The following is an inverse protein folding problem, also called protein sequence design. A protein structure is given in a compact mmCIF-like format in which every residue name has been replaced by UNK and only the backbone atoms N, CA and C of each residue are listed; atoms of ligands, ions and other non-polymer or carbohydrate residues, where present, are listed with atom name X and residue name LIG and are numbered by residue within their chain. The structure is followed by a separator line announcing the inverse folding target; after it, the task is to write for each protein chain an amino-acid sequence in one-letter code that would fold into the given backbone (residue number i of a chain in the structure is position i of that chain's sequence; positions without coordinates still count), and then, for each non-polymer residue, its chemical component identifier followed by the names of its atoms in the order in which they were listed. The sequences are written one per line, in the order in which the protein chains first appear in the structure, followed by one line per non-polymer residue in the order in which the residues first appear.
data_IF_649905736552
#
_entry.id   IF_649905736552
#
_cell.length_a   1.000
_cell.length_b   1.000
_cell.length_c   1.000
_cell.angle_alpha   90.00
_cell.angle_beta   90.00
_cell.angle_gamma   90.00
#
_symmetry.space_group_name_H-M   'P 1'
#
loop_
_entity.id
_entity.type
_entity.pdbx_description
1 polymer ?
#
# COMPACT_ATOMS: atom_id res chain seq x y z
N UNK A 1 17.81 32.87 8.59
CA UNK A 1 16.22 32.56 8.76
C UNK A 1 16.29 31.72 7.48
N UNK A 2 15.84 30.59 7.29
CA UNK A 2 15.77 29.94 6.38
C UNK A 2 14.40 30.00 5.34
N UNK A 3 13.69 30.56 4.57
CA UNK A 3 12.62 30.68 3.94
C UNK A 3 12.29 29.30 3.18
N UNK A 4 11.63 28.08 3.95
CA UNK A 4 10.90 27.43 3.30
C UNK A 4 9.67 27.56 2.78
N UNK A 5 10.10 27.98 1.35
CA UNK A 5 8.38 28.60 0.77
C UNK A 5 8.10 26.97 0.50
N UNK A 6 6.74 26.59 1.32
CA UNK A 6 6.55 25.17 0.77
C UNK A 6 5.17 25.89 0.09
N UNK A 7 5.55 25.34 -1.14
CA UNK A 7 3.97 25.37 -2.30
C UNK A 7 3.32 24.27 -2.04
N UNK A 8 2.12 24.45 -1.27
CA UNK A 8 0.97 23.37 -0.77
C UNK A 8 -0.21 23.74 -1.85
N UNK A 9 -0.37 22.96 -3.53
CA UNK A 9 -1.37 23.31 -3.78
C UNK A 9 -2.27 22.20 -2.90
N UNK A 10 -3.76 23.30 -2.51
CA UNK A 10 -4.75 23.14 -1.41
C UNK A 10 -5.02 22.09 -1.15
N UNK A 11 -4.95 20.70 -1.70
CA UNK A 11 -5.14 19.48 -1.77
C UNK A 11 -4.42 18.42 -1.52
N UNK A 12 -2.70 18.45 -1.54
CA UNK A 12 -1.70 17.64 -1.51
C UNK A 12 -1.80 17.09 0.33
N UNK A 13 -1.39 15.98 0.56
CA UNK A 13 -1.52 15.45 1.78
C UNK A 13 0.41 15.77 2.08
N UNK A 14 0.12 16.63 3.22
CA UNK A 14 1.48 17.01 3.75
C UNK A 14 2.95 15.99 3.81
N UNK A 15 3.80 16.39 3.01
CA UNK A 15 5.52 15.39 2.88
C UNK A 15 5.84 15.61 3.53
N UNK A 16 6.80 14.61 4.67
CA UNK A 16 7.65 14.73 6.39
C UNK A 16 8.86 14.47 4.93
N UNK A 17 9.95 15.21 5.61
CA UNK A 17 11.48 14.71 5.21
C UNK A 17 12.38 14.52 6.65
N UNK A 18 11.79 13.47 7.38
CA UNK A 18 12.51 13.69 8.96
C UNK A 18 14.12 13.48 8.15
N UNK A 19 14.83 14.35 9.58
CA UNK A 19 16.63 13.88 9.60
C UNK A 19 16.53 12.63 9.98
N UNK A 20 17.87 11.55 9.76
CA UNK A 20 18.39 10.41 10.23
C UNK A 20 17.73 10.09 11.86
N UNK A 21 17.89 11.11 12.45
CA UNK A 21 17.59 11.09 14.27
C UNK A 21 16.11 10.91 14.30
N UNK A 22 15.23 12.00 13.86
CA UNK A 22 13.89 11.97 14.00
C UNK A 22 13.30 10.92 13.19
N UNK A 23 13.68 10.55 12.24
CA UNK A 23 13.51 9.00 11.56
C UNK A 23 13.62 7.71 12.81
N UNK A 24 14.74 7.80 13.23
CA UNK A 24 14.39 6.63 14.40
C UNK A 24 13.71 6.26 15.33
N UNK A 25 12.93 7.70 15.51
CA UNK A 25 12.04 8.00 16.24
C UNK A 25 10.99 8.29 15.37
N UNK A 26 10.22 7.51 14.67
CA UNK A 26 9.19 8.60 13.83
C UNK A 26 8.19 8.40 14.11
N UNK A 27 7.29 7.69 15.21
CA UNK A 27 6.00 7.50 16.06
C UNK A 27 6.29 8.84 16.62
N UNK A 28 7.07 9.46 17.70
CA UNK A 28 7.57 10.22 18.00
C UNK A 28 7.15 11.78 17.45
N UNK A 29 8.28 11.44 15.94
CA UNK A 29 7.95 12.76 14.81
C UNK A 29 6.79 12.85 14.67
N UNK A 30 5.94 11.78 14.01
CA UNK A 30 4.67 12.10 13.49
C UNK A 30 3.49 12.76 14.24
N UNK A 31 3.82 12.07 16.18
CA UNK A 31 3.21 12.97 16.92
C UNK A 31 3.03 14.09 17.30
N UNK A 32 4.31 14.29 16.93
CA UNK A 32 4.74 15.98 17.29
C UNK A 32 4.06 16.84 16.72
N UNK A 33 3.75 16.19 14.84
CA UNK A 33 3.24 17.07 13.79
C UNK A 33 1.77 16.75 13.86
N UNK A 34 1.20 15.45 14.70
CA UNK A 34 -0.34 15.32 14.31
C UNK A 34 -1.38 16.45 14.63
N UNK A 35 -1.21 17.65 15.26
CA UNK A 35 -2.06 18.93 14.94
C UNK A 35 -2.18 19.79 13.85
N UNK A 36 -1.16 19.31 12.89
CA UNK A 36 -1.16 19.83 11.60
C UNK A 36 -1.46 18.42 10.52
N UNK A 37 -0.95 17.75 10.99
CA UNK A 37 -1.23 16.16 9.90
C UNK A 37 -2.71 15.96 10.38
N UNK A 38 -3.36 16.09 11.15
CA UNK A 38 -5.01 15.90 11.42
C UNK A 38 -6.12 16.16 10.52
N UNK A 39 -5.89 17.48 9.66
CA UNK A 39 -6.73 17.88 9.23
C UNK A 39 -6.73 17.24 7.69
N UNK A 40 -5.61 16.53 7.24
CA UNK A 40 -5.38 16.30 6.33
C UNK A 40 -5.87 14.77 6.23
N UNK A 41 -5.88 14.30 6.95
CA UNK A 41 -5.96 12.71 7.22
C UNK A 41 -5.20 11.74 6.86
N UNK A 42 -3.79 11.70 6.55
CA UNK A 42 -2.76 11.30 6.23
C UNK A 42 -1.38 11.96 5.76
N UNK A 43 -0.31 11.59 5.43
CA UNK A 43 0.56 11.96 5.01
C UNK A 43 1.79 11.42 4.23
N UNK A 44 2.52 12.05 3.57
CA UNK A 44 3.80 11.08 2.85
C UNK A 44 5.12 11.27 3.70
N UNK A 45 5.67 9.98 4.16
CA UNK A 45 6.95 10.34 4.64
C UNK A 45 8.44 9.90 4.07
N UNK A 46 9.34 10.62 3.09
CA UNK A 46 10.22 10.27 2.63
C UNK A 46 11.15 10.18 3.69
N UNK A 47 11.81 8.67 4.27
CA UNK A 47 12.78 8.39 4.43
C UNK A 47 14.58 8.81 4.59
N UNK A 48 14.89 9.09 5.40
CA UNK A 48 16.67 9.93 4.82
C UNK A 48 17.09 8.77 4.31
N UNK A 49 18.04 9.24 3.56
CA UNK A 49 19.49 8.29 2.96
C UNK A 49 20.33 8.21 4.43
N UNK A 50 20.97 6.84 4.12
CA UNK A 50 20.84 5.97 3.04
C UNK A 50 20.48 4.75 4.00
N UNK A 51 18.94 4.84 4.42
CA UNK A 51 18.11 3.99 5.24
C UNK A 51 17.34 2.90 4.11
N UNK A 52 17.88 1.81 4.01
CA UNK A 52 17.45 0.38 3.15
C UNK A 52 16.32 -0.28 4.19
N UNK A 53 15.54 -0.26 4.42
CA UNK A 53 14.64 -1.70 4.55
C UNK A 53 14.74 -3.17 4.39
N UNK A 54 14.86 -3.10 3.14
CA UNK A 54 14.54 -4.33 2.30
C UNK A 54 16.05 -5.15 2.15
N UNK A 55 15.76 -6.35 2.24
CA UNK A 55 17.32 -7.26 2.01
C UNK A 55 16.98 -8.52 1.36
N UNK A 56 15.48 -8.64 1.71
CA UNK A 56 14.79 -10.02 0.59
C UNK A 56 14.48 -9.99 -0.53
N UNK A 57 14.62 -10.63 -1.75
CA UNK A 57 14.18 -10.34 -2.98
C UNK A 57 12.60 -11.51 -2.57
N UNK A 58 11.59 -10.61 -3.11
CA UNK A 58 9.69 -11.72 -2.84
C UNK A 58 10.10 -12.60 -3.53
N UNK A 59 10.68 -13.08 -4.12
CA UNK A 59 11.32 -14.49 -5.28
C UNK A 59 9.86 -15.65 -5.01
N UNK A 60 9.99 -16.49 -3.66
CA UNK A 60 9.64 -17.51 -3.04
C UNK A 60 8.55 -17.13 -2.24
N UNK A 61 8.00 -16.06 -1.98
CA UNK A 61 6.99 -15.56 -1.71
C UNK A 61 5.75 -16.66 -2.20
N UNK A 62 5.12 -17.95 -1.24
CA UNK A 62 3.80 -18.32 -1.26
C UNK A 62 2.35 -17.79 -1.32
N UNK A 63 2.14 -17.28 -2.98
CA UNK A 63 0.84 -17.23 -2.81
C UNK A 63 -0.48 -17.43 -2.68
N UNK A 64 -1.30 -18.07 -1.89
CA UNK A 64 -2.44 -18.62 -1.37
C UNK A 64 -3.64 -18.52 -2.06
N UNK A 65 -3.72 -17.31 -1.63
CA UNK A 65 -5.32 -16.41 -2.45
C UNK A 65 -5.01 -15.49 -3.94
N UNK A 66 -5.83 -15.52 -4.27
CA UNK A 66 -6.02 -14.30 -5.47
C UNK A 66 -7.15 -14.27 -5.41
N UNK A 67 -7.38 -12.71 -4.95
CA UNK A 67 -8.99 -12.09 -5.86
C UNK A 67 -8.89 -11.36 -7.19
N UNK A 68 -10.23 -11.53 -7.77
CA UNK A 68 -10.68 -11.31 -8.98
C UNK A 68 -11.06 -10.11 -8.12
N UNK A 69 -11.64 -8.89 -9.47
CA UNK A 69 -11.95 -8.07 -8.78
C UNK A 69 -12.81 -7.64 -9.94
N UNK A 70 -13.87 -8.26 -9.92
CA UNK A 70 -15.07 -7.55 -10.89
C UNK A 70 -15.86 -5.89 -10.17
N UNK A 71 -16.01 -4.94 -11.16
CA UNK A 71 -16.24 -3.34 -11.27
C UNK A 71 -17.43 -3.46 -11.63
N UNK A 72 -18.45 -3.10 -11.32
CA UNK A 72 -19.84 -2.67 -11.91
C UNK A 72 -20.16 -0.72 -11.28
N UNK A 73 -20.50 -0.61 -12.82
CA UNK A 73 -21.14 0.85 -12.40
C UNK A 73 -22.24 0.72 -12.00
N UNK A 74 -23.16 1.47 -10.79
CA UNK A 74 -24.04 1.41 -10.61
C UNK A 74 -25.03 1.83 -10.54
N UNK A 75 -26.05 1.08 -11.33
CA UNK A 75 -27.31 1.63 -12.32
C UNK A 75 -28.02 2.79 -11.86
N UNK A 76 -27.79 4.18 -13.25
CA UNK A 76 -28.17 5.43 -13.22
C UNK A 76 -27.28 6.06 -12.48
N UNK A 77 -26.33 5.78 -12.10
CA UNK A 77 -25.09 6.44 -11.14
C UNK A 77 -24.41 6.74 -12.18
N UNK A 78 -23.60 8.34 -12.33
CA UNK A 78 -22.38 8.44 -12.68
C UNK A 78 -20.83 8.22 -11.74
N UNK A 79 -19.82 7.82 -12.09
CA UNK A 79 -18.66 7.34 -11.07
C UNK A 79 -19.04 7.02 -10.10
N UNK A 80 -20.05 6.22 -9.95
CA UNK A 80 -20.35 5.29 -8.50
C UNK A 80 -20.22 3.63 -8.91
N UNK A 81 -19.08 3.15 -8.12
CA UNK A 81 -19.00 1.69 -8.94
C UNK A 81 -19.19 0.96 -7.44
N UNK A 82 -19.76 -0.32 -7.87
CA UNK A 82 -19.79 -1.29 -7.14
C UNK A 82 -18.85 -2.41 -7.27
N UNK A 83 -17.76 -2.93 -6.19
CA UNK A 83 -16.75 -3.88 -6.42
C UNK A 83 -17.31 -5.10 -5.76
N UNK A 84 -16.74 -5.82 -6.38
CA UNK A 84 -17.23 -7.87 -5.81
C UNK A 84 -15.92 -8.71 -6.03
N UNK A 85 -15.72 -8.84 -4.76
CA UNK A 85 -13.81 -9.62 -5.00
C UNK A 85 -14.48 -11.14 -4.97
N UNK A 86 -13.72 -11.88 -5.73
CA UNK A 86 -14.01 -13.45 -5.79
C UNK A 86 -12.80 -14.05 -5.62
N UNK A 87 -12.63 -15.05 -4.78
CA UNK A 87 -11.48 -15.94 -3.95
C UNK A 87 -11.57 -16.77 -5.36
N UNK A 88 -10.00 -16.93 -6.11
CA UNK A 88 -10.14 -17.61 -7.26
C UNK A 88 -9.38 -19.27 -6.23
N UNK A 89 -9.92 -20.02 -6.38
CA UNK A 89 -9.20 -21.14 -5.95
C UNK A 89 -7.89 -22.10 -7.03
N UNK A 90 -6.77 -21.58 -6.33
CA UNK A 90 -5.66 -21.98 -6.55
C UNK A 90 -5.62 -23.41 -6.65
N UNK A 91 -5.17 -24.25 -8.29
CA UNK A 91 -5.03 -25.70 -8.18
C UNK A 91 -4.20 -25.63 -7.53
N UNK A 92 -4.14 -26.75 -6.63
CA UNK A 92 -3.23 -27.64 -5.97
C UNK A 92 -1.63 -26.93 -5.81
N UNK A 93 -0.75 -26.75 -6.82
CA UNK A 93 -0.05 -25.97 -6.85
C UNK A 93 0.08 -24.13 -6.64
N UNK A 94 0.47 -24.19 -5.65
CA UNK A 94 0.48 -23.00 -4.80
C UNK A 94 1.31 -21.85 -5.82
N UNK A 95 0.75 -20.33 -6.22
CA UNK A 95 1.65 -19.70 -6.87
C UNK A 95 2.83 -19.13 -6.15
N UNK A 96 3.84 -18.44 -6.89
CA UNK A 96 4.95 -17.67 -6.29
C UNK A 96 4.48 -15.96 -6.63
N UNK A 97 5.28 -15.00 -5.23
CA UNK A 97 5.56 -14.37 -5.94
C UNK A 97 5.66 -13.94 -7.56
N UNK A 98 7.04 -14.74 -8.03
CA UNK A 98 7.76 -14.72 -9.42
C UNK A 98 6.32 -15.04 -10.08
N UNK A 99 6.28 -16.23 -10.11
CA UNK A 99 4.79 -16.46 -11.27
C UNK A 99 3.82 -15.48 -11.70
N UNK A 100 3.32 -15.11 -10.12
CA UNK A 100 2.07 -13.80 -10.40
C UNK A 100 3.17 -12.63 -10.91
N UNK A 101 4.00 -12.19 -10.75
CA UNK A 101 4.92 -10.89 -11.36
C UNK A 101 5.16 -11.25 -12.80
N UNK A 102 5.40 -12.74 -13.52
CA UNK A 102 4.93 -12.95 -15.12
C UNK A 102 3.71 -13.14 -15.33
N UNK A 103 2.71 -12.99 -14.73
CA UNK A 103 1.43 -13.05 -15.16
C UNK A 103 0.80 -11.38 -15.06
N UNK A 104 1.21 -10.85 -14.02
CA UNK A 104 1.05 -9.24 -14.06
C UNK A 104 1.85 -8.39 -15.29
N UNK A 105 3.13 -9.07 -15.65
CA UNK A 105 3.79 -8.43 -16.81
C UNK A 105 3.13 -8.58 -18.10
N UNK A 106 2.80 -9.88 -18.25
CA UNK A 106 2.33 -10.60 -19.34
C UNK A 106 1.26 -9.55 -19.60
N UNK A 107 1.27 -9.83 -21.34
CA UNK A 107 0.05 -8.82 -22.62
C UNK A 107 -1.61 -9.29 -22.08
N UNK A 108 -1.65 -9.82 -21.13
CA UNK A 108 -2.88 -9.90 -20.22
C UNK A 108 -3.31 -9.14 -19.55
N UNK A 109 -2.48 -8.53 -18.41
CA UNK A 109 -2.47 -7.66 -17.58
C UNK A 109 -2.11 -6.18 -17.86
N UNK A 110 -0.79 -6.35 -18.69
CA UNK A 110 -0.01 -4.88 -18.55
C UNK A 110 -0.52 -4.25 -20.20
N UNK A 111 -0.62 -3.22 -19.73
CA UNK A 111 -0.97 -2.40 -20.50
C UNK A 111 -0.19 -1.78 -22.05
N UNK A 112 -0.77 -2.28 -22.75
CA UNK A 112 0.82 -2.46 -24.37
C UNK A 112 1.14 -1.02 -24.74
N UNK A 113 0.44 -0.03 -23.91
CA UNK A 113 1.06 1.19 -24.64
C UNK A 113 0.54 2.20 -23.63
N UNK A 114 1.83 3.16 -23.40
CA UNK A 114 2.02 4.61 -22.56
C UNK A 114 0.83 5.44 -22.20
N UNK A 115 0.13 5.25 -21.39
CA UNK A 115 -0.77 6.20 -21.07
C UNK A 115 -0.74 8.00 -20.86
N UNK A 116 -1.01 9.15 -21.18
CA UNK A 116 -0.34 10.47 -20.96
C UNK A 116 -1.27 10.69 -19.61
N UNK A 117 -2.65 10.48 -19.33
CA UNK A 117 -3.07 10.78 -17.87
C UNK A 117 -3.80 9.27 -17.68
N UNK A 118 -2.87 8.53 -16.80
CA UNK A 118 -3.03 7.15 -16.11
C UNK A 118 -4.49 7.40 -15.34
N UNK A 119 -4.92 8.43 -14.29
CA UNK A 119 -5.59 8.10 -13.84
C UNK A 119 -7.35 8.77 -14.36
N UNK A 120 -7.33 9.39 -15.34
CA UNK A 120 -8.58 9.29 -15.99
C UNK A 120 -8.55 8.09 -16.91
N UNK A 121 -7.85 7.47 -17.12
CA UNK A 121 -7.76 6.55 -18.25
C UNK A 121 -8.48 4.93 -17.54
N UNK A 122 -7.90 5.36 -16.08
CA UNK A 122 -8.27 4.23 -14.83
C UNK A 122 -9.88 4.56 -14.53
N UNK A 123 -10.23 5.72 -14.57
CA UNK A 123 -11.53 5.77 -14.15
C UNK A 123 -12.57 5.40 -15.46
N UNK A 124 -11.98 5.97 -16.20
CA UNK A 124 -12.96 5.50 -17.94
C UNK A 124 -12.90 3.79 -18.57
N UNK A 125 -12.28 3.18 -17.65
CA UNK A 125 -11.86 1.75 -17.99
C UNK A 125 -12.04 0.75 -16.96
N UNK A 126 -12.35 1.56 -15.71
CA UNK A 126 -12.45 0.81 -14.74
C UNK A 126 -13.38 -0.52 -14.59
N UNK A 127 -14.81 -0.27 -15.00
CA UNK A 127 -15.65 -1.28 -14.92
C UNK A 127 -15.82 -1.87 -16.47
N UNK A 128 -14.73 -1.24 -17.32
CA UNK A 128 -14.43 -2.32 -19.00
C UNK A 128 -13.53 -3.40 -18.80
N UNK A 129 -12.88 -3.53 -17.82
CA UNK A 129 -11.20 -4.10 -17.80
C UNK A 129 -11.46 -5.81 -17.91
N UNK A 130 -10.43 -6.54 -19.15
CA UNK A 130 -10.81 -7.63 -19.33
C UNK A 130 -9.45 -7.91 -19.44
N UNK A 131 -8.74 -9.01 -18.78
CA UNK A 131 -9.62 -9.97 -18.03
C UNK A 131 -9.89 -8.85 -16.64
N UNK A 132 -10.36 -9.32 -15.52
CA UNK A 132 -10.47 -8.74 -14.56
C UNK A 132 -9.18 -8.98 -13.78
N UNK A 133 -9.01 -7.66 -13.08
CA UNK A 133 -7.87 -7.27 -12.20
C UNK A 133 -7.82 -8.78 -11.10
N UNK A 134 -6.39 -8.75 -10.70
CA UNK A 134 -6.15 -10.16 -9.75
C UNK A 134 -5.30 -9.16 -9.05
N UNK A 135 -5.58 -9.73 -7.31
CA UNK A 135 -4.81 -9.10 -6.82
C UNK A 135 -4.45 -10.29 -5.37
N UNK A 136 -3.14 -10.35 -4.87
CA UNK A 136 -2.59 -11.11 -3.58
C UNK A 136 -2.40 -10.13 -2.95
N UNK A 137 -3.60 -10.47 -1.71
CA UNK A 137 -3.20 -9.42 -0.74
C UNK A 137 -3.27 -10.23 0.84
N UNK A 138 -2.95 -9.76 1.52
CA UNK A 138 -3.72 -10.38 3.29
C UNK A 138 -1.96 -11.36 3.39
N UNK A 139 -0.84 -10.90 2.58
CA UNK A 139 -0.13 -12.32 2.88
C UNK A 139 0.68 -11.96 4.10
N UNK A 140 0.79 -13.08 5.27
CA UNK A 140 1.10 -13.05 5.97
C UNK A 140 3.18 -13.41 5.99
N UNK A 141 3.52 -12.15 5.15
CA UNK A 141 5.06 -11.83 5.12
C UNK A 141 5.34 -10.50 5.12
N UNK A 142 6.98 -10.62 5.80
CA UNK A 142 7.53 -9.40 5.75
C UNK A 142 8.87 -9.15 4.95
N UNK A 143 8.70 -8.34 4.08
CA UNK A 143 10.59 -7.94 3.14
C UNK A 143 11.23 -6.81 4.49
N UNK A 144 10.85 -6.72 5.56
CA UNK A 144 12.23 -5.65 6.41
C UNK A 144 13.05 -7.08 6.70
N UNK A 145 14.68 -6.71 6.31
CA UNK A 145 15.22 -7.43 6.96
C UNK A 145 15.33 -7.69 8.59
N UNK A 146 15.26 -9.12 9.20
CA UNK A 146 15.32 -9.22 10.71
C UNK A 146 16.41 -8.26 11.07
N UNK A 147 17.31 -7.55 10.84
CA UNK A 147 18.26 -6.50 11.65
C UNK A 147 17.68 -4.83 12.08
N UNK A 148 16.61 -4.74 10.83
CA UNK A 148 16.16 -3.54 10.80
C UNK A 148 15.40 -3.02 12.30
N UNK A 149 15.99 -2.29 12.98
CA UNK A 149 15.42 -1.48 13.96
C UNK A 149 14.57 -0.05 13.89
N UNK A 150 14.96 0.53 12.83
CA UNK A 150 14.09 1.79 12.35
C UNK A 150 13.15 1.60 11.61
N UNK A 151 12.47 1.58 11.77
CA UNK A 151 10.58 1.71 11.60
C UNK A 151 10.55 0.30 10.88
N UNK A 152 10.80 -0.93 11.26
CA UNK A 152 10.52 -2.35 10.87
C UNK A 152 8.92 -2.55 11.00
N UNK A 153 8.37 -2.74 10.25
CA UNK A 153 6.48 -2.74 10.31
C UNK A 153 6.25 -3.87 11.09
N UNK A 154 7.26 -5.15 11.20
CA UNK A 154 7.35 -6.09 12.48
C UNK A 154 7.13 -6.20 13.95
N UNK A 155 7.81 -4.73 14.16
CA UNK A 155 8.30 -4.08 15.50
C UNK A 155 7.55 -3.32 16.20
N UNK A 156 6.89 -2.33 15.27
CA UNK A 156 6.02 -1.76 15.41
C UNK A 156 5.60 -2.15 16.74
N UNK A 157 5.21 -0.90 18.03
CA UNK A 157 5.22 -1.41 19.35
C UNK A 157 3.28 -0.58 19.17
N UNK A 158 2.80 -2.17 18.50
CA UNK A 158 1.39 -1.82 19.03
C UNK A 158 0.16 -1.04 20.01
N UNK A 159 0.78 -1.32 21.10
CA UNK A 159 0.22 -0.65 22.21
C UNK A 159 0.43 0.83 22.24
N UNK A 160 1.63 1.76 21.57
CA UNK A 160 2.10 2.81 20.83
C UNK A 160 0.83 3.52 19.82
N UNK A 161 0.48 2.36 18.93
CA UNK A 161 -0.54 3.03 17.75
C UNK A 161 -1.78 3.12 17.90
N UNK A 162 -2.11 1.87 19.18
CA UNK A 162 -3.74 2.04 19.80
C UNK A 162 -4.28 2.45 20.99
N UNK A 163 -3.02 3.53 21.72
CA UNK A 163 -3.18 4.31 22.84
C UNK A 163 -3.67 3.16 23.90
N UNK A 164 -4.47 3.89 24.97
CA UNK A 164 -4.74 3.15 26.11
C UNK A 164 -5.95 2.25 26.28
N UNK A 165 -6.57 2.27 24.86
CA UNK A 165 -7.87 1.83 24.49
C UNK A 165 -7.64 0.29 24.69
N UNK A 166 -8.51 0.21 25.71
CA UNK A 166 -8.62 -1.84 25.66
C UNK A 166 -9.54 -2.69 24.65
N UNK A 167 -9.69 -1.78 23.72
CA UNK A 167 -10.36 -2.42 22.41
C UNK A 167 -9.92 -3.77 21.91
N UNK A 168 -10.59 -4.62 21.77
CA UNK A 168 -10.04 -5.72 21.76
C UNK A 168 -10.07 -5.56 19.74
N UNK A 169 -9.18 -5.11 19.19
CA UNK A 169 -9.59 -4.96 17.71
C UNK A 169 -9.90 -6.21 16.57
N UNK A 170 -10.79 -6.66 15.69
CA UNK A 170 -11.09 -7.65 15.03
C UNK A 170 -10.24 -7.11 13.64
N UNK A 171 -9.66 -7.61 13.62
CA UNK A 171 -8.56 -7.65 12.63
C UNK A 171 -7.11 -8.07 12.85
N UNK A 172 -6.47 -8.08 11.73
CA UNK A 172 -4.89 -8.52 11.66
C UNK A 172 -4.20 -7.36 11.67
N UNK A 173 -3.37 -7.69 13.11
CA UNK A 173 -2.55 -6.61 13.68
C UNK A 173 -0.73 -6.62 13.56
N UNK A 174 -0.70 -7.57 12.63
CA UNK A 174 0.60 -7.79 12.19
C UNK A 174 0.47 -7.64 10.58
N UNK A 175 2.26 -7.08 10.37
CA UNK A 175 1.67 -6.73 8.42
C UNK A 175 1.72 -7.31 7.84
N UNK A 176 1.08 -6.89 6.34
CA UNK A 176 0.58 -7.82 5.48
C UNK A 176 1.46 -7.48 4.46
N UNK A 177 1.59 -8.27 3.36
CA UNK A 177 2.49 -8.03 1.79
C UNK A 177 1.31 -7.92 1.27
N UNK A 178 1.28 -6.83 0.33
CA UNK A 178 -0.02 -6.40 -0.42
C UNK A 178 0.62 -6.90 -1.81
N UNK A 179 0.47 -7.75 -2.94
CA UNK A 179 0.93 -7.45 -4.30
C UNK A 179 -0.61 -7.47 -5.59
N UNK A 180 -0.41 -5.87 -6.00
CA UNK A 180 -1.71 -5.17 -6.57
C UNK A 180 -0.95 -5.03 -8.14
#
# INVERSE_FOLDING_TARGET
MSNNSIYLDEFDAPTLKPSFEEFKYLLSYIYSNEAYLMQYGGCKIIPPQPWLPISKTPSDIQIREILSQQVEQVHMQHKIYQITNTKLSLNKRKKTYKSYKTLAQGDKYRLSHTIENLEEYFWRTLNKRQPQPQYAADIDYSLFHNKEDIFNLNQIPLQSLLGESKQRFKGKVAPTLEIT
#
